data_IF_737541846087
#
_entry.id   IF_737541846087
#
_cell.length_a   1.000
_cell.length_b   1.000
_cell.length_c   1.000
_cell.angle_alpha   90.00
_cell.angle_beta   90.00
_cell.angle_gamma   90.00
#
_symmetry.space_group_name_H-M   'P 1'
#
loop_
_entity.id
_entity.type
_entity.pdbx_description
1 polymer ?
#
# COMPACT_ATOMS: atom_id res chain seq x y z
N UNK A 1 27.60 11.96 12.44
CA UNK A 1 26.63 11.68 11.79
C UNK A 1 26.21 10.71 11.37
N UNK A 2 25.05 9.76 12.38
CA UNK A 2 24.77 8.58 11.69
C UNK A 2 23.99 9.02 10.50
N UNK A 3 24.01 8.46 9.60
CA UNK A 3 23.57 8.93 8.18
C UNK A 3 22.15 7.60 8.32
N UNK A 4 21.00 8.39 8.48
CA UNK A 4 19.76 7.24 8.57
C UNK A 4 19.96 7.04 7.20
N UNK A 5 20.15 5.53 6.88
CA UNK A 5 19.69 5.05 5.49
C UNK A 5 18.32 4.76 5.42
N UNK A 6 17.79 5.55 4.59
CA UNK A 6 15.82 5.69 4.11
C UNK A 6 15.94 4.11 3.70
N UNK A 7 14.39 3.49 4.44
CA UNK A 7 14.53 2.41 4.10
C UNK A 7 13.71 1.91 2.73
N UNK A 8 13.58 1.09 1.99
CA UNK A 8 12.82 1.27 1.06
C UNK A 8 11.75 0.06 1.62
N UNK A 9 10.10 0.11 1.23
CA UNK A 9 9.12 -0.85 1.50
C UNK A 9 8.62 -1.57 0.26
N UNK A 10 8.16 -2.53 0.38
CA UNK A 10 7.35 -3.23 -0.74
C UNK A 10 5.35 -2.93 -0.12
N UNK A 11 4.70 -2.64 -1.31
CA UNK A 11 3.31 -2.30 -0.59
C UNK A 11 2.35 -2.92 -1.92
N UNK A 12 1.58 -3.83 -1.33
CA UNK A 12 0.25 -4.89 -1.82
C UNK A 12 -0.77 -3.26 -1.40
N UNK A 13 -1.12 -2.66 -2.27
CA UNK A 13 -1.92 -1.57 -2.23
C UNK A 13 -3.53 -2.34 -2.99
N UNK A 14 -4.14 -3.10 -1.72
CA UNK A 14 -5.49 -4.05 -2.45
C UNK A 14 -6.63 -3.38 -2.56
N UNK A 15 -7.64 -3.92 -3.17
CA UNK A 15 -9.24 -3.38 -3.19
C UNK A 15 -10.11 -3.28 -1.51
N UNK A 16 -9.27 -4.60 -1.14
CA UNK A 16 -10.08 -4.92 -0.12
C UNK A 16 -9.20 -4.80 1.15
N UNK A 17 -7.59 -5.24 1.20
CA UNK A 17 -7.04 -5.39 2.01
C UNK A 17 -5.55 -4.99 1.23
N UNK A 18 -4.50 -4.34 2.17
CA UNK A 18 -3.68 -4.06 1.94
C UNK A 18 -2.77 -3.96 2.83
N UNK A 19 -1.58 -4.89 2.75
CA UNK A 19 0.03 -4.91 3.33
C UNK A 19 1.46 -4.19 3.00
N UNK A 20 1.62 -4.35 3.88
CA UNK A 20 3.42 -3.43 3.05
C UNK A 20 4.71 -4.82 3.96
N UNK A 21 6.03 -4.36 3.71
CA UNK A 21 7.23 -5.55 4.05
C UNK A 21 8.35 -4.66 3.53
N UNK A 22 9.26 -5.37 4.22
CA UNK A 22 10.38 -4.55 3.75
C UNK A 22 11.48 -5.97 4.00
N UNK A 23 12.73 -5.60 3.20
CA UNK A 23 14.06 -6.64 3.47
C UNK A 23 14.63 -5.87 4.77
N UNK A 24 14.50 -7.35 5.92
CA UNK A 24 15.64 -6.87 7.04
C UNK A 24 17.18 -6.96 6.84
N UNK A 25 18.01 -7.19 7.77
CA UNK A 25 19.55 -6.87 7.52
C UNK A 25 19.67 -7.91 6.83
N UNK A 26 19.40 -9.02 6.85
CA UNK A 26 19.68 -10.22 5.83
C UNK A 26 19.31 -10.66 4.93
N UNK A 27 18.27 -9.45 4.57
CA UNK A 27 17.75 -9.25 3.09
C UNK A 27 16.78 -10.42 2.68
N UNK A 28 15.91 -10.73 3.91
CA UNK A 28 14.40 -11.96 4.23
C UNK A 28 13.41 -10.75 3.96
N UNK A 29 12.15 -10.74 3.29
CA UNK A 29 11.29 -9.87 3.47
C UNK A 29 10.36 -10.13 4.94
N UNK A 30 10.06 -8.94 5.41
CA UNK A 30 9.60 -9.47 6.08
C UNK A 30 8.24 -8.77 6.39
N UNK A 31 6.92 -9.11 6.50
CA UNK A 31 5.65 -8.55 6.83
C UNK A 31 5.67 -7.57 8.04
N UNK A 32 5.38 -6.07 7.54
CA UNK A 32 5.35 -5.06 9.18
C UNK A 32 3.30 -5.38 9.49
N UNK A 33 3.42 -5.14 10.30
CA UNK A 33 1.77 -5.00 11.27
C UNK A 33 1.83 -3.24 10.90
N UNK A 34 0.43 -3.53 11.19
CA UNK A 34 -0.18 -2.03 11.60
C UNK A 34 -0.10 -1.46 12.75
N UNK A 35 -0.63 -0.34 13.43
CA UNK A 35 -0.58 -0.04 14.52
C UNK A 35 -1.41 -0.59 15.33
N UNK A 36 -2.73 -1.80 14.73
CA UNK A 36 -3.38 -2.54 15.60
C UNK A 36 -2.91 -3.80 15.60
N UNK A 37 -1.51 -4.12 15.17
CA UNK A 37 -1.01 -5.43 15.40
C UNK A 37 -1.34 -6.53 14.11
N UNK A 38 -2.56 -6.07 13.24
CA UNK A 38 -2.57 -6.89 12.07
C UNK A 38 -1.84 -7.09 10.80
N UNK A 39 -1.22 -7.75 10.28
CA UNK A 39 -0.49 -7.75 9.29
C UNK A 39 -1.40 -7.38 8.08
N UNK A 40 -2.94 -7.35 7.56
CA UNK A 40 -3.39 -7.40 6.44
C UNK A 40 -4.02 -5.72 7.08
N UNK A 41 -4.20 -4.77 6.15
CA UNK A 41 -5.08 -3.47 7.02
C UNK A 41 -6.37 -3.67 5.48
N UNK A 42 -7.56 -3.17 6.32
CA UNK A 42 -8.53 -3.08 5.65
C UNK A 42 -8.37 -1.63 4.69
N UNK A 43 -8.59 -1.69 3.29
CA UNK A 43 -8.45 -0.45 2.19
C UNK A 43 -10.00 0.36 2.72
N UNK A 44 -10.35 0.85 3.60
CA UNK A 44 -11.86 1.21 3.97
C UNK A 44 -10.91 2.60 4.57
N UNK A 45 -11.99 3.49 4.23
CA UNK A 45 -11.63 4.91 4.93
C UNK A 45 -13.35 5.54 5.72
N UNK A 46 -12.93 5.71 6.73
CA UNK A 46 -14.36 6.61 7.48
C UNK A 46 -13.97 8.21 7.93
N UNK A 47 -15.16 8.96 7.48
CA UNK A 47 -14.74 10.51 7.40
C UNK A 47 -15.67 10.37 9.11
N UNK A 48 -14.99 10.68 10.11
CA UNK A 48 -15.58 11.04 11.51
C UNK A 48 -16.94 12.77 11.38
N UNK A 49 -17.46 12.73 12.12
CA UNK A 49 -17.96 13.95 12.44
C UNK A 49 -17.36 15.40 12.57
N UNK A 50 -15.80 15.26 13.15
CA UNK A 50 -14.83 16.28 13.10
C UNK A 50 -13.99 16.14 12.20
N UNK A 51 -14.36 15.42 10.84
CA UNK A 51 -13.54 15.37 9.83
C UNK A 51 -12.33 14.48 9.70
N UNK A 52 -11.73 13.92 11.04
CA UNK A 52 -10.90 12.96 11.13
C UNK A 52 -10.65 11.74 10.11
N UNK A 53 -9.93 11.48 9.63
CA UNK A 53 -9.47 10.34 8.65
C UNK A 53 -9.16 9.06 9.22
N UNK A 54 -10.23 8.08 9.76
CA UNK A 54 -10.00 6.75 10.15
C UNK A 54 -9.30 5.78 8.81
N UNK A 55 -8.28 5.12 9.34
CA UNK A 55 -8.38 4.06 8.06
C UNK A 55 -8.45 2.79 8.36
N UNK A 56 -8.54 1.48 8.23
CA UNK A 56 -8.62 0.06 8.48
C UNK A 56 -10.00 -0.72 9.13
N UNK A 57 -9.34 -1.62 10.34
CA UNK A 57 -10.38 -2.11 11.42
C UNK A 57 -11.42 -1.23 11.72
N UNK A 58 -11.26 -0.20 12.37
CA UNK A 58 -12.15 0.70 12.81
C UNK A 58 -13.10 1.36 11.62
N UNK A 59 -12.25 1.74 10.89
CA UNK A 59 -13.08 2.31 9.23
C UNK A 59 -14.21 1.52 9.19
N UNK A 60 -13.76 -0.20 8.36
CA UNK A 60 -14.66 -0.81 8.29
C UNK A 60 -15.72 -1.19 9.62
N UNK A 61 -15.82 -1.37 11.03
CA UNK A 61 -16.57 -1.35 11.38
C UNK A 61 -18.15 -0.27 11.73
N UNK A 62 -17.24 0.74 10.64
CA UNK A 62 -18.50 2.16 10.81
C UNK A 62 -19.10 1.74 9.84
N UNK A 63 -18.70 1.24 8.42
CA UNK A 63 -19.06 1.13 7.45
C UNK A 63 -20.59 0.33 7.42
N UNK A 64 -20.91 -0.69 8.49
CA UNK A 64 -22.34 -1.15 9.23
C UNK A 64 -23.40 0.13 9.44
N UNK A 65 -22.52 1.06 10.58
CA UNK A 65 -23.59 2.04 11.57
C UNK A 65 -23.11 3.76 10.50
N UNK A 66 -22.21 3.78 9.75
CA UNK A 66 -22.44 4.94 9.28
C UNK A 66 -22.11 4.86 7.24
N UNK A 67 -22.64 4.23 6.92
CA UNK A 67 -21.88 3.72 5.78
C UNK A 67 -22.32 4.85 4.99
N UNK A 68 -23.04 5.89 4.89
CA UNK A 68 -22.87 7.42 4.29
C UNK A 68 -21.17 8.27 4.09
N UNK A 69 -20.50 7.87 5.51
CA UNK A 69 -19.26 8.13 5.80
C UNK A 69 -18.23 7.23 5.59
N UNK A 70 -18.46 6.08 5.03
CA UNK A 70 -17.68 5.42 4.23
C UNK A 70 -17.02 5.24 3.25
N UNK A 71 -15.89 5.02 2.99
CA UNK A 71 -15.21 4.87 1.33
C UNK A 71 -14.55 3.23 1.21
N UNK A 72 -14.79 2.52 0.30
CA UNK A 72 -14.73 1.33 0.26
C UNK A 72 -14.17 0.87 -1.08
N UNK A 73 -13.58 -0.16 -1.63
CA UNK A 73 -13.07 -0.34 -2.59
C UNK A 73 -12.60 0.42 -3.50
N UNK A 74 -12.16 1.73 -3.13
CA UNK A 74 -11.95 2.74 -3.96
C UNK A 74 -10.77 2.51 -5.05
N UNK A 75 -9.86 1.55 -5.31
CA UNK A 75 -8.88 1.00 -5.86
C UNK A 75 -9.62 0.60 -7.21
N UNK A 76 -10.80 0.11 -7.43
CA UNK A 76 -11.60 0.08 -8.23
C UNK A 76 -11.91 0.98 -9.22
N UNK A 77 -11.88 2.74 -8.83
CA UNK A 77 -12.53 4.15 -9.29
C UNK A 77 -10.85 4.54 -9.29
N UNK A 78 -9.82 4.08 -9.63
CA UNK A 78 -8.35 4.46 -9.17
C UNK A 78 -8.10 5.19 -10.98
N UNK A 79 -7.41 6.08 -11.23
CA UNK A 79 -7.28 7.08 -12.52
C UNK A 79 -8.50 7.38 -13.51
N UNK A 80 -9.94 7.16 -12.60
CA UNK A 80 -10.64 8.15 -13.13
C UNK A 80 -11.16 9.31 -12.77
N UNK A 81 -11.28 10.24 -13.84
CA UNK A 81 -10.85 11.44 -13.20
C UNK A 81 -12.57 12.09 -12.74
N UNK A 82 -13.37 11.26 -13.10
CA UNK A 82 -14.84 11.74 -13.15
C UNK A 82 -15.66 11.67 -11.86
N UNK A 83 -14.79 10.18 -11.08
CA UNK A 83 -15.23 9.56 -9.69
C UNK A 83 -14.83 10.48 -8.72
N UNK A 84 -15.95 10.82 -7.73
CA UNK A 84 -15.55 11.28 -6.55
C UNK A 84 -16.32 10.97 -5.09
N UNK A 85 -16.43 10.91 -4.27
CA UNK A 85 -16.98 10.73 -3.00
C UNK A 85 -17.34 12.37 -2.50
N UNK A 86 -18.39 12.68 -1.94
CA UNK A 86 -19.00 14.01 -1.79
C UNK A 86 -19.19 13.28 0.16
N UNK A 87 -18.73 13.89 0.88
CA UNK A 87 -18.52 13.66 2.31
C UNK A 87 -18.73 15.05 3.20
N UNK A 88 -19.73 15.79 4.08
CA UNK A 88 -19.55 16.39 4.63
C UNK A 88 -19.53 17.98 3.30
N UNK A 89 -19.92 18.15 2.21
CA UNK A 89 -19.66 18.89 1.35
C UNK A 89 -18.15 18.83 0.79
N UNK A 90 -17.13 18.15 1.19
CA UNK A 90 -15.96 17.84 0.50
C UNK A 90 -15.69 16.65 -0.27
N UNK A 91 -15.26 17.13 -1.59
CA UNK A 91 -15.32 16.43 -2.72
C UNK A 91 -13.94 15.69 -2.37
N UNK A 92 -13.57 14.03 -2.41
CA UNK A 92 -12.69 13.51 -2.65
C UNK A 92 -12.37 12.57 -3.65
N UNK A 93 -11.43 12.20 -4.05
CA UNK A 93 -10.79 11.64 -5.54
C UNK A 93 -10.01 10.06 -5.01
N UNK A 94 -10.41 9.30 -6.20
CA UNK A 94 -9.90 7.53 -5.56
C UNK A 94 -7.95 8.09 -5.36
N UNK A 95 -7.52 8.95 -5.83
CA UNK A 95 -6.28 9.37 -5.53
C UNK A 95 -5.83 9.74 -3.87
N UNK A 96 -7.37 10.61 -3.61
CA UNK A 96 -7.08 11.46 -1.86
C UNK A 96 -7.04 10.00 -1.29
N UNK A 97 -8.37 9.32 -1.42
CA UNK A 97 -8.64 7.99 -0.64
C UNK A 97 -7.11 7.05 -1.06
N UNK A 98 -6.88 6.58 -1.56
CA UNK A 98 -5.41 5.81 -1.64
C UNK A 98 -4.60 6.42 -0.99
N UNK A 99 -4.04 7.53 -1.37
CA UNK A 99 -3.18 8.20 -0.01
C UNK A 99 -3.29 8.29 1.41
N UNK A 100 -4.67 8.10 1.64
CA UNK A 100 -5.17 7.88 3.27
C UNK A 100 -4.07 6.49 3.78
N UNK A 101 -4.76 5.88 2.65
CA UNK A 101 -4.34 4.19 3.00
C UNK A 101 -2.79 3.73 3.17
N UNK A 102 -1.74 4.52 2.28
CA UNK A 102 -0.72 4.56 1.69
C UNK A 102 0.01 5.01 3.19
N UNK A 103 -1.07 6.36 3.57
CA UNK A 103 -0.13 7.17 4.79
C UNK A 103 -0.45 6.26 6.44
N UNK A 104 -1.65 5.67 6.33
CA UNK A 104 -1.44 4.62 7.36
C UNK A 104 -0.59 3.34 7.51
N UNK A 105 -0.21 2.99 6.32
CA UNK A 105 0.94 2.11 6.08
C UNK A 105 2.85 2.65 6.88
N UNK A 106 2.33 3.58 5.70
CA UNK A 106 4.21 4.48 6.04
C UNK A 106 3.90 5.07 7.31
N UNK A 107 2.69 5.15 8.42
CA UNK A 107 3.30 5.44 9.82
C UNK A 107 3.42 4.65 10.34
N UNK A 108 2.59 3.15 10.27
CA UNK A 108 3.77 1.87 10.57
C UNK A 108 4.93 0.99 10.48
N UNK A 109 4.90 1.91 8.68
CA UNK A 109 6.65 1.20 8.62
C UNK A 109 7.31 2.29 9.15
N UNK A 110 7.33 4.02 9.67
CA UNK A 110 8.12 4.51 9.79
C UNK A 110 8.75 4.53 11.61
N UNK A 111 7.23 3.84 12.27
CA UNK A 111 7.57 3.49 14.07
C UNK A 111 8.24 2.53 14.23
N UNK A 112 8.28 1.58 12.93
CA UNK A 112 8.57 -0.15 13.32
C UNK A 112 10.28 -0.21 12.71
N UNK A 113 10.58 0.66 11.36
CA UNK A 113 11.63 0.66 11.08
C UNK A 113 12.25 2.42 11.05
N UNK A 114 12.12 2.82 10.98
CA UNK A 114 12.44 4.58 10.63
C UNK A 114 11.79 4.86 9.37
N UNK A 115 12.36 5.85 9.09
CA UNK A 115 12.00 7.06 8.05
C UNK A 115 12.09 5.93 6.63
N UNK A 116 10.78 6.03 6.02
CA UNK A 116 10.80 5.65 4.55
C UNK A 116 10.36 6.62 3.74
N UNK A 117 10.82 6.48 2.63
CA UNK A 117 11.16 7.33 1.44
C UNK A 117 10.75 6.55 0.36
N UNK A 118 10.79 5.68 -0.15
CA UNK A 118 10.95 5.11 -1.25
C UNK A 118 9.72 3.45 -1.14
N UNK A 119 8.85 3.07 -1.70
CA UNK A 119 7.86 2.36 -2.27
C UNK A 119 8.01 1.89 -3.14
N UNK A 120 7.99 0.55 -3.48
CA UNK A 120 7.20 -0.30 -4.60
C UNK A 120 6.30 -0.69 -4.35
N UNK A 121 5.04 0.04 -5.36
CA UNK A 121 3.42 -0.44 -5.06
C UNK A 121 3.12 -1.44 -5.96
N UNK A 122 2.46 -2.28 -5.77
CA UNK A 122 1.60 -3.39 -6.51
C UNK A 122 0.39 -2.82 -7.29
N UNK A 123 0.52 -3.42 -8.70
CA UNK A 123 -0.72 -3.06 -9.11
C UNK A 123 -0.83 -4.45 -10.00
N UNK A 124 -2.35 -4.49 -10.42
CA UNK A 124 -3.23 -5.38 -11.34
C UNK A 124 -2.51 -4.80 -12.61
N UNK A 125 -2.10 -5.94 -13.48
CA UNK A 125 -1.55 -5.67 -14.83
C UNK A 125 -2.10 -5.41 -15.87
N UNK A 126 -3.59 -5.08 -15.92
CA UNK A 126 -4.11 -4.93 -16.86
C UNK A 126 -4.44 -3.25 -16.65
N UNK A 127 -3.64 -2.55 -15.74
CA UNK A 127 -3.74 -0.72 -15.14
C UNK A 127 -3.18 -0.45 -16.44
N UNK A 128 -3.99 0.98 -16.86
CA UNK A 128 -4.12 1.33 -17.84
C UNK A 128 -2.52 2.78 -17.47
N UNK A 129 -2.01 3.59 -18.22
CA UNK A 129 -1.04 4.87 -17.73
C UNK A 129 -1.41 5.66 -17.11
N UNK A 130 -2.75 5.86 -16.97
CA UNK A 130 -3.53 6.89 -16.09
C UNK A 130 -4.13 6.29 -14.54
N UNK A 131 -4.78 5.15 -14.38
CA UNK A 131 -4.29 4.16 -13.23
C UNK A 131 -2.66 3.89 -12.46
N UNK A 132 -1.96 3.83 -13.38
CA UNK A 132 -0.33 3.95 -12.97
C UNK A 132 -0.26 4.98 -12.13
N UNK A 133 -0.25 6.23 -13.25
CA UNK A 133 0.02 7.46 -12.77
C UNK A 133 -0.43 7.72 -11.60
N UNK A 134 -2.14 7.43 -11.39
CA UNK A 134 -2.93 8.19 -10.33
C UNK A 134 -2.34 7.22 -8.90
N UNK A 135 -1.74 6.18 -8.96
CA UNK A 135 -1.44 5.27 -7.78
C UNK A 135 0.06 5.61 -7.63
N UNK A 136 0.91 6.59 -8.45
CA UNK A 136 2.40 6.98 -7.88
C UNK A 136 2.05 8.06 -7.42
N UNK A 137 0.95 8.90 -7.89
CA UNK A 137 0.11 10.29 -7.30
C UNK A 137 0.19 10.04 -6.12
N UNK A 138 -0.80 8.70 -5.39
CA UNK A 138 -1.39 8.46 -4.32
C UNK A 138 0.05 8.12 -3.14
N UNK A 139 1.14 7.53 -3.88
CA UNK A 139 2.12 7.26 -2.88
C UNK A 139 2.77 9.08 -2.52
N UNK A 140 3.29 9.50 -3.76
CA UNK A 140 3.65 10.94 -3.05
C UNK A 140 2.50 11.73 -2.27
N UNK A 141 1.62 11.50 -2.14
CA UNK A 141 0.50 12.33 -1.53
C UNK A 141 0.78 11.80 -0.28
N UNK A 142 0.74 10.37 0.40
CA UNK A 142 0.87 9.83 1.63
C UNK A 142 2.41 10.36 2.01
N UNK A 143 3.45 11.04 0.99
CA UNK A 143 5.00 11.25 1.64
C UNK A 143 5.96 10.68 1.28
N UNK A 144 5.41 9.64 0.26
CA UNK A 144 6.52 8.97 -0.39
C UNK A 144 7.04 10.23 -1.72
N UNK A 145 8.83 9.64 -1.46
CA UNK A 145 9.43 10.54 -2.47
C UNK A 145 9.78 9.83 -3.55
N UNK A 146 9.63 8.85 -3.19
CA UNK A 146 10.26 8.19 -4.93
C UNK A 146 9.16 6.64 -4.30
N UNK A 147 8.23 7.02 -5.72
CA UNK A 147 7.62 5.65 -5.79
C UNK A 147 7.28 4.73 -7.29
N UNK A 148 7.60 3.95 -7.14
CA UNK A 148 8.03 2.86 -8.19
C UNK A 148 6.87 1.51 -8.18
N UNK A 149 6.29 0.99 -8.91
CA UNK A 149 5.63 0.48 -9.69
C UNK A 149 5.54 -1.42 -10.66
N UNK A 150 4.98 -2.28 -9.77
CA UNK A 150 5.34 -3.61 -10.05
C UNK A 150 3.97 -4.16 -10.15
N UNK A 151 3.77 -4.67 -11.68
CA UNK A 151 2.22 -5.90 -11.57
C UNK A 151 2.41 -7.31 -10.32
N UNK A 152 1.23 -6.86 -9.57
CA UNK A 152 0.72 -8.04 -9.02
C UNK A 152 1.18 -9.17 -9.46
N UNK A 153 1.00 -10.04 -10.71
CA UNK A 153 1.34 -11.30 -10.83
C UNK A 153 3.10 -11.55 -10.90
N UNK A 154 3.80 -10.11 -11.60
CA UNK A 154 5.04 -10.15 -11.56
C UNK A 154 5.64 -10.93 -9.82
N UNK A 155 4.98 -9.29 -8.84
CA UNK A 155 5.47 -9.71 -7.38
C UNK A 155 4.76 -11.17 -6.84
N UNK A 156 3.93 -11.69 -7.23
CA UNK A 156 3.08 -13.20 -6.50
C UNK A 156 4.45 -14.37 -6.95
N UNK A 157 4.79 -14.33 -8.58
CA UNK A 157 5.66 -15.18 -9.06
C UNK A 157 7.23 -14.37 -8.30
N UNK A 158 7.53 -13.60 -8.03
CA UNK A 158 8.92 -12.95 -7.70
C UNK A 158 8.92 -13.60 -5.77
N UNK A 159 8.01 -13.51 -4.87
CA UNK A 159 7.68 -14.28 -3.67
C UNK A 159 7.51 -15.70 -3.84
N UNK A 160 7.10 -16.10 -4.70
CA UNK A 160 7.04 -17.49 -4.75
C UNK A 160 8.55 -18.20 -5.06
N UNK A 161 8.92 -17.94 -5.98
CA UNK A 161 10.69 -17.73 -6.26
C UNK A 161 11.29 -17.78 -5.00
N UNK A 162 11.48 -16.86 -4.30
CA UNK A 162 12.10 -15.89 -3.53
C UNK A 162 11.79 -16.53 -1.83
N UNK A 163 10.50 -17.10 -1.73
CA UNK A 163 9.87 -16.84 -0.62
C UNK A 163 9.97 -18.11 -0.10
N UNK A 164 9.98 -19.76 -0.90
CA UNK A 164 8.83 -20.41 -0.67
C UNK A 164 10.23 -21.55 0.22
N UNK A 165 11.59 -21.50 -0.03
CA UNK A 165 12.50 -22.00 0.61
C UNK A 165 14.11 -21.38 0.96
N UNK A 166 14.20 -20.26 1.02
CA UNK A 166 15.11 -19.79 1.49
C UNK A 166 16.00 -19.55 -0.04
N UNK A 167 15.84 -19.96 -0.90
CA UNK A 167 16.21 -19.87 -2.67
C UNK A 167 16.96 -18.33 -2.45
N UNK A 168 18.12 -18.01 -2.49
CA UNK A 168 18.45 -17.05 -2.30
C UNK A 168 19.21 -17.02 -4.23
N UNK A 169 19.44 -16.31 -4.71
CA UNK A 169 19.73 -15.94 -6.31
C UNK A 169 21.00 -17.01 -6.56
N UNK A 170 21.83 -17.70 -5.71
CA UNK A 170 22.55 -18.75 -5.90
C UNK A 170 22.13 -19.92 -6.75
N UNK A 171 20.79 -20.39 -6.57
CA UNK A 171 20.41 -21.89 -6.62
C UNK A 171 19.51 -21.49 -8.34
N UNK A 172 18.94 -20.45 -8.49
CA UNK A 172 18.15 -19.78 -9.98
C UNK A 172 19.46 -19.91 -11.06
N UNK A 173 20.75 -19.59 -10.62
CA UNK A 173 21.74 -19.55 -11.81
C UNK A 173 21.95 -21.06 -12.33
N UNK A 174 21.78 -21.98 -11.24
CA UNK A 174 22.39 -23.47 -11.61
C UNK A 174 21.69 -24.25 -12.29
N UNK A 175 20.38 -24.38 -12.35
CA UNK A 175 19.09 -24.50 -13.16
C UNK A 175 19.15 -24.10 -14.21
N UNK A 176 19.38 -22.94 -14.71
CA UNK A 176 19.10 -22.80 -16.18
C UNK A 176 20.27 -22.97 -16.87
N UNK A 177 21.16 -23.56 -16.97
CA UNK A 177 22.50 -24.25 -17.46
C UNK A 177 22.23 -25.75 -18.28
N UNK A 178 20.99 -26.30 -18.39
CA UNK A 178 20.66 -27.74 -19.19
C UNK A 178 20.32 -26.78 -20.51
#
# INVERSE_FOLDING_TARGET
MKTHKAHAIGIDLGTTYSCLAYLNEHGEPVTLANQEGELATPSVIFFDEDQQVVVGTEALRNAIVRPDRVVQNSKRHIGDPTHHWTIDGQTYTPVDIASYVLRKLLAAANEQIGVVERAVVTVPAQFSELQRGATIEAGHRAGLKQVDIINEPVAAALCYVLGTEGLWFTELADEQRI
#
